data_IF_258245114451
#
_entry.id   IF_258245114451
#
_cell.length_a   1.000
_cell.length_b   1.000
_cell.length_c   1.000
_cell.angle_alpha   90.00
_cell.angle_beta   90.00
_cell.angle_gamma   90.00
#
_symmetry.space_group_name_H-M   'P 1'
#
loop_
_entity.id
_entity.type
_entity.pdbx_description
1 polymer ?
2 non-polymer ?
3 water ?
#
# COMPACT_ATOMS: atom_id res chain seq x y z
N UNK A 1 22.37 -4.74 19.34
CA UNK A 1 21.19 -3.88 19.05
C UNK A 1 21.68 -2.45 18.81
N UNK A 2 21.43 -1.89 17.63
CA UNK A 2 21.81 -0.49 17.27
C UNK A 2 20.56 0.39 17.08
N UNK A 3 20.58 1.54 17.74
CA UNK A 3 19.64 2.67 17.58
C UNK A 3 20.31 3.80 16.80
N UNK A 4 19.76 4.18 15.64
CA UNK A 4 20.25 5.36 14.88
C UNK A 4 19.06 6.28 14.55
N UNK A 5 19.15 7.53 15.04
CA UNK A 5 18.17 8.61 14.79
C UNK A 5 18.37 9.13 13.37
N UNK A 6 17.29 9.36 12.61
CA UNK A 6 17.35 9.89 11.21
C UNK A 6 16.13 10.77 10.92
N UNK A 7 16.28 11.64 9.92
CA UNK A 7 15.18 12.46 9.34
C UNK A 7 14.70 11.75 8.08
N UNK A 8 13.38 11.59 7.92
CA UNK A 8 12.82 10.99 6.68
C UNK A 8 12.86 12.09 5.62
N UNK A 9 13.85 11.97 4.74
CA UNK A 9 14.05 12.91 3.60
C UNK A 9 13.46 12.30 2.33
N UNK A 10 12.16 12.04 2.39
CA UNK A 10 11.31 11.39 1.36
C UNK A 10 10.11 12.30 1.11
N UNK A 11 9.70 12.54 -0.16
CA UNK A 11 8.75 13.62 -0.47
C UNK A 11 7.37 13.47 0.21
N UNK A 12 6.86 12.24 0.38
CA UNK A 12 5.58 11.96 1.07
C UNK A 12 5.83 11.08 2.29
N UNK A 13 7.01 11.17 2.92
CA UNK A 13 7.39 10.29 4.04
C UNK A 13 7.28 8.82 3.68
N UNK A 14 6.79 7.97 4.58
CA UNK A 14 6.65 6.52 4.31
C UNK A 14 5.28 6.26 3.74
N UNK A 15 5.07 6.65 2.49
CA UNK A 15 3.85 6.35 1.73
C UNK A 15 4.04 4.96 1.13
N UNK A 16 3.14 4.57 0.23
CA UNK A 16 3.13 3.24 -0.41
C UNK A 16 4.48 2.96 -1.07
N UNK A 17 4.98 3.89 -1.87
CA UNK A 17 6.19 3.67 -2.69
C UNK A 17 7.39 3.52 -1.75
N UNK A 18 7.59 4.46 -0.82
CA UNK A 18 8.75 4.45 0.07
C UNK A 18 8.65 3.25 1.04
N UNK A 19 7.46 2.93 1.56
CA UNK A 19 7.33 1.79 2.48
C UNK A 19 7.63 0.49 1.73
N UNK A 20 7.09 0.33 0.53
CA UNK A 20 7.27 -0.89 -0.28
C UNK A 20 8.77 -1.08 -0.59
N UNK A 21 9.46 -0.01 -0.96
CA UNK A 21 10.92 -0.08 -1.29
C UNK A 21 11.70 -0.47 -0.02
N UNK A 22 11.35 0.10 1.14
CA UNK A 22 12.02 -0.28 2.42
C UNK A 22 11.81 -1.77 2.66
N UNK A 23 10.60 -2.29 2.49
CA UNK A 23 10.33 -3.73 2.74
C UNK A 23 11.24 -4.57 1.80
N UNK A 24 11.35 -4.20 0.53
CA UNK A 24 12.20 -4.93 -0.45
C UNK A 24 13.67 -4.87 -0.02
N UNK A 25 14.17 -3.69 0.31
CA UNK A 25 15.59 -3.44 0.67
C UNK A 25 15.94 -4.27 1.91
N UNK A 26 15.00 -4.38 2.85
CA UNK A 26 15.23 -4.91 4.23
C UNK A 26 15.30 -6.45 4.23
N UNK A 27 14.75 -7.12 3.23
CA UNK A 27 14.82 -8.60 3.05
C UNK A 27 16.25 -9.07 2.76
N UNK A 28 17.15 -8.16 2.39
CA UNK A 28 18.57 -8.47 2.07
C UNK A 28 19.35 -8.70 3.39
N UNK A 29 18.78 -8.35 4.55
CA UNK A 29 19.50 -8.40 5.85
C UNK A 29 18.96 -9.55 6.70
N UNK A 30 19.83 -10.13 7.53
CA UNK A 30 19.46 -11.19 8.50
C UNK A 30 18.90 -10.55 9.78
N UNK A 31 19.35 -9.34 10.11
CA UNK A 31 18.92 -8.59 11.31
C UNK A 31 17.40 -8.37 11.30
N UNK A 32 16.80 -8.45 12.48
CA UNK A 32 15.50 -7.83 12.82
C UNK A 32 15.66 -6.33 12.69
N UNK A 33 14.70 -5.67 12.05
CA UNK A 33 14.73 -4.20 11.82
C UNK A 33 13.35 -3.62 12.13
N UNK A 34 13.32 -2.57 12.94
CA UNK A 34 12.11 -1.84 13.36
C UNK A 34 12.36 -0.34 13.16
N UNK A 35 11.31 0.41 12.90
CA UNK A 35 11.30 1.90 12.93
C UNK A 35 10.44 2.35 14.11
N UNK A 36 10.79 3.45 14.72
CA UNK A 36 10.06 3.99 15.88
C UNK A 36 9.81 5.47 15.62
N UNK A 37 8.56 5.88 15.72
CA UNK A 37 8.19 7.33 15.71
C UNK A 37 7.46 7.60 17.03
N UNK A 38 8.13 8.29 17.96
CA UNK A 38 7.61 8.50 19.32
C UNK A 38 7.32 7.16 19.97
N UNK A 39 6.04 6.85 20.18
CA UNK A 39 5.61 5.55 20.78
C UNK A 39 5.01 4.64 19.71
N UNK A 40 4.98 5.06 18.44
CA UNK A 40 4.55 4.18 17.33
C UNK A 40 5.78 3.41 16.84
N UNK A 41 5.60 2.13 16.51
CA UNK A 41 6.69 1.15 16.26
C UNK A 41 6.21 0.23 15.14
N UNK A 42 7.09 -0.17 14.23
CA UNK A 42 6.77 -1.17 13.21
C UNK A 42 8.02 -1.96 12.83
N UNK A 43 7.80 -3.23 12.52
CA UNK A 43 8.78 -4.10 11.84
C UNK A 43 8.93 -3.63 10.39
N UNK A 44 10.16 -3.38 9.93
CA UNK A 44 10.47 -2.80 8.59
C UNK A 44 10.18 -3.83 7.49
N UNK A 45 9.94 -5.08 7.86
CA UNK A 45 9.52 -6.17 6.93
C UNK A 45 8.00 -6.13 6.70
N UNK A 46 7.27 -5.28 7.43
CA UNK A 46 5.79 -5.23 7.35
C UNK A 46 5.32 -3.95 6.64
N UNK A 47 4.82 -4.08 5.42
CA UNK A 47 4.25 -2.95 4.66
C UNK A 47 3.14 -2.32 5.51
N UNK A 48 2.27 -3.16 6.08
CA UNK A 48 1.14 -2.67 6.89
C UNK A 48 1.65 -1.89 8.09
N UNK A 49 2.61 -2.44 8.84
CA UNK A 49 3.20 -1.77 10.01
C UNK A 49 3.83 -0.43 9.64
N UNK A 50 4.62 -0.41 8.58
CA UNK A 50 5.30 0.83 8.12
C UNK A 50 4.24 1.89 7.79
N UNK A 51 3.26 1.52 6.99
CA UNK A 51 2.18 2.45 6.59
C UNK A 51 1.43 2.98 7.82
N UNK A 52 1.21 2.15 8.82
CA UNK A 52 0.43 2.47 10.05
C UNK A 52 1.17 3.51 10.89
N UNK A 53 2.47 3.63 10.72
CA UNK A 53 3.32 4.62 11.45
C UNK A 53 2.82 6.04 11.13
N UNK A 54 2.27 6.28 9.93
CA UNK A 54 1.92 7.66 9.50
C UNK A 54 3.15 8.58 9.48
N UNK A 55 4.27 8.12 8.93
CA UNK A 55 5.52 8.94 8.82
C UNK A 55 5.38 9.89 7.64
N UNK A 56 5.48 11.18 7.88
CA UNK A 56 5.43 12.26 6.85
C UNK A 56 6.87 12.73 6.59
N UNK A 57 7.05 13.48 5.51
CA UNK A 57 8.31 14.16 5.14
C UNK A 57 8.92 14.85 6.35
N UNK A 58 10.23 14.67 6.60
CA UNK A 58 11.02 15.38 7.63
C UNK A 58 10.75 14.87 9.05
N UNK A 59 10.03 13.75 9.21
CA UNK A 59 9.77 13.17 10.54
C UNK A 59 11.10 12.68 11.12
N UNK A 60 11.31 12.89 12.42
CA UNK A 60 12.45 12.31 13.17
C UNK A 60 12.05 10.89 13.55
N UNK A 61 12.87 9.93 13.20
CA UNK A 61 12.55 8.47 13.29
C UNK A 61 13.78 7.82 13.91
N UNK A 62 13.59 6.70 14.60
CA UNK A 62 14.71 5.88 15.11
C UNK A 62 14.68 4.56 14.36
N UNK A 63 15.81 4.16 13.80
CA UNK A 63 16.01 2.84 13.14
C UNK A 63 16.66 1.93 14.17
N UNK A 64 16.01 0.81 14.47
CA UNK A 64 16.52 -0.19 15.44
C UNK A 64 16.87 -1.45 14.66
N UNK A 65 18.14 -1.83 14.69
CA UNK A 65 18.67 -3.04 14.01
C UNK A 65 19.24 -3.99 15.08
N UNK A 66 19.09 -5.29 14.87
CA UNK A 66 19.48 -6.34 15.85
C UNK A 66 19.74 -7.64 15.10
N UNK A 67 21.00 -8.05 15.03
CA UNK A 67 21.44 -9.29 14.35
C UNK A 67 22.84 -9.17 13.79
N UNK A 68 23.28 -10.19 13.05
CA UNK A 68 24.69 -10.34 12.58
C UNK A 68 25.09 -9.09 11.78
N UNK A 69 24.22 -8.56 10.89
CA UNK A 69 24.55 -7.43 9.98
C UNK A 69 24.00 -6.09 10.50
N UNK A 70 23.77 -5.95 11.81
CA UNK A 70 22.97 -4.84 12.39
C UNK A 70 23.58 -3.46 12.09
N UNK A 71 24.92 -3.35 11.98
CA UNK A 71 25.60 -2.05 11.73
C UNK A 71 25.47 -1.70 10.24
N UNK A 72 25.68 -2.66 9.36
CA UNK A 72 25.50 -2.48 7.89
C UNK A 72 24.05 -2.02 7.63
N UNK A 73 23.05 -2.75 8.14
CA UNK A 73 21.60 -2.42 7.97
C UNK A 73 21.34 -0.99 8.43
N UNK A 74 21.84 -0.60 9.60
CA UNK A 74 21.63 0.73 10.21
C UNK A 74 22.19 1.84 9.29
N UNK A 75 23.37 1.64 8.72
CA UNK A 75 24.06 2.65 7.84
C UNK A 75 23.29 2.78 6.53
N UNK A 76 22.92 1.66 5.91
CA UNK A 76 22.28 1.63 4.58
C UNK A 76 20.83 2.12 4.69
N UNK A 77 20.11 1.81 5.77
CA UNK A 77 18.71 2.30 5.94
C UNK A 77 18.77 3.83 6.14
N UNK A 78 19.70 4.34 6.96
CA UNK A 78 19.86 5.80 7.19
C UNK A 78 20.19 6.49 5.86
N UNK A 79 21.07 5.90 5.06
CA UNK A 79 21.44 6.45 3.73
C UNK A 79 20.18 6.48 2.88
N UNK A 80 19.40 5.40 2.82
CA UNK A 80 18.17 5.31 1.99
C UNK A 80 17.24 6.48 2.36
N UNK A 81 17.18 6.87 3.64
CA UNK A 81 16.22 7.87 4.16
C UNK A 81 16.79 9.28 4.08
N UNK A 82 18.06 9.48 3.76
CA UNK A 82 18.60 10.86 3.63
C UNK A 82 18.87 11.18 2.15
N UNK A 83 19.36 10.21 1.36
CA UNK A 83 19.92 10.44 0.00
C UNK A 83 18.99 9.84 -1.06
N UNK A 84 18.41 8.66 -0.81
CA UNK A 84 17.26 8.13 -1.59
C UNK A 84 17.24 6.61 -1.63
N UNK B 1 -25.86 -8.64 12.96
CA UNK B 1 -24.97 -7.85 12.09
C UNK B 1 -25.41 -6.39 12.12
N UNK B 2 -24.46 -5.46 12.08
CA UNK B 2 -24.69 -4.00 12.20
C UNK B 2 -24.22 -3.29 10.92
N UNK B 3 -25.09 -2.48 10.34
CA UNK B 3 -24.83 -1.52 9.24
C UNK B 3 -24.77 -0.10 9.80
N UNK B 4 -23.66 0.61 9.67
CA UNK B 4 -23.53 2.02 10.11
C UNK B 4 -22.97 2.86 8.96
N UNK B 5 -23.76 3.83 8.51
CA UNK B 5 -23.42 4.78 7.43
C UNK B 5 -22.50 5.85 8.01
N UNK B 6 -21.47 6.27 7.26
CA UNK B 6 -20.54 7.37 7.67
C UNK B 6 -20.07 8.15 6.44
N UNK B 7 -19.59 9.38 6.68
CA UNK B 7 -18.78 10.18 5.71
C UNK B 7 -17.31 10.00 6.11
N UNK B 8 -16.43 9.70 5.16
CA UNK B 8 -14.96 9.56 5.47
C UNK B 8 -14.33 10.94 5.48
N UNK B 9 -13.70 11.32 6.59
CA UNK B 9 -12.99 12.61 6.72
C UNK B 9 -11.48 12.37 6.81
N UNK B 10 -10.98 11.16 6.53
CA UNK B 10 -9.52 10.90 6.35
C UNK B 10 -9.01 11.79 5.22
N UNK B 11 -7.86 12.50 5.37
CA UNK B 11 -7.50 13.59 4.47
C UNK B 11 -7.31 13.22 3.00
N UNK B 12 -6.80 12.01 2.70
CA UNK B 12 -6.73 11.49 1.31
C UNK B 12 -7.66 10.28 1.16
N UNK B 13 -8.80 10.28 1.86
CA UNK B 13 -9.68 9.10 2.01
C UNK B 13 -8.89 7.89 2.51
N UNK B 14 -9.20 6.71 1.97
CA UNK B 14 -8.50 5.46 2.35
C UNK B 14 -7.32 5.28 1.42
N UNK B 15 -6.27 6.07 1.63
CA UNK B 15 -4.98 5.90 0.95
C UNK B 15 -4.21 4.84 1.75
N UNK B 16 -2.95 4.64 1.43
CA UNK B 16 -2.10 3.57 2.02
C UNK B 16 -2.06 3.76 3.54
N UNK B 17 -1.77 4.98 4.00
CA UNK B 17 -1.59 5.26 5.44
C UNK B 17 -2.89 4.99 6.19
N UNK B 18 -4.00 5.59 5.75
CA UNK B 18 -5.29 5.47 6.45
C UNK B 18 -5.84 4.05 6.28
N UNK B 19 -5.68 3.41 5.12
CA UNK B 19 -6.16 2.01 4.92
C UNK B 19 -5.37 1.09 5.85
N UNK B 20 -4.05 1.25 5.93
CA UNK B 20 -3.20 0.37 6.77
C UNK B 20 -3.64 0.51 8.23
N UNK B 21 -3.86 1.73 8.70
CA UNK B 21 -4.27 1.98 10.11
C UNK B 21 -5.64 1.32 10.36
N UNK B 22 -6.58 1.44 9.43
CA UNK B 22 -7.91 0.74 9.56
C UNK B 22 -7.67 -0.77 9.68
N UNK B 23 -6.83 -1.36 8.84
CA UNK B 23 -6.54 -2.82 8.91
C UNK B 23 -6.00 -3.15 10.30
N UNK B 24 -5.06 -2.35 10.83
CA UNK B 24 -4.46 -2.58 12.18
C UNK B 24 -5.55 -2.50 13.25
N UNK B 25 -6.36 -1.46 13.23
CA UNK B 25 -7.41 -1.19 14.24
C UNK B 25 -8.41 -2.36 14.23
N UNK B 26 -8.76 -2.82 13.05
CA UNK B 26 -9.93 -3.71 12.78
C UNK B 26 -9.52 -5.17 13.06
N UNK B 27 -8.24 -5.51 12.94
CA UNK B 27 -7.76 -6.91 12.94
C UNK B 27 -7.84 -7.52 14.35
N UNK B 28 -8.03 -6.69 15.38
CA UNK B 28 -8.13 -7.16 16.79
C UNK B 28 -9.54 -7.68 17.08
N UNK B 29 -10.56 -7.24 16.32
CA UNK B 29 -11.96 -7.70 16.48
C UNK B 29 -12.15 -9.07 15.84
N UNK B 30 -13.02 -9.91 16.41
CA UNK B 30 -13.33 -11.27 15.92
C UNK B 30 -14.37 -11.19 14.79
N UNK B 31 -15.22 -10.17 14.83
CA UNK B 31 -16.28 -9.91 13.82
C UNK B 31 -15.69 -9.83 12.42
N UNK B 32 -16.42 -10.37 11.43
CA UNK B 32 -16.27 -10.00 10.01
C UNK B 32 -16.56 -8.50 9.88
N UNK B 33 -15.68 -7.77 9.19
CA UNK B 33 -15.85 -6.31 8.99
C UNK B 33 -15.60 -6.00 7.52
N UNK B 34 -16.55 -5.33 6.89
CA UNK B 34 -16.37 -4.92 5.49
C UNK B 34 -16.97 -3.55 5.29
N UNK B 35 -16.50 -2.87 4.24
CA UNK B 35 -16.96 -1.54 3.82
C UNK B 35 -17.68 -1.67 2.49
N UNK B 36 -18.64 -0.80 2.26
CA UNK B 36 -19.39 -0.77 1.01
C UNK B 36 -19.44 0.67 0.53
N UNK B 37 -18.99 0.90 -0.70
CA UNK B 37 -19.07 2.23 -1.35
C UNK B 37 -19.84 2.02 -2.66
N UNK B 38 -21.08 2.50 -2.70
CA UNK B 38 -22.03 2.18 -3.78
C UNK B 38 -22.16 0.68 -3.94
N UNK B 39 -21.64 0.16 -5.04
CA UNK B 39 -21.66 -1.28 -5.39
C UNK B 39 -20.30 -1.92 -5.14
N UNK B 40 -19.29 -1.14 -4.75
CA UNK B 40 -17.94 -1.67 -4.47
C UNK B 40 -17.89 -2.06 -2.99
N UNK B 41 -17.23 -3.16 -2.69
CA UNK B 41 -17.25 -3.84 -1.38
C UNK B 41 -15.86 -4.39 -1.08
N UNK B 42 -15.39 -4.29 0.17
CA UNK B 42 -14.11 -4.93 0.56
C UNK B 42 -14.12 -5.30 2.03
N UNK B 43 -13.39 -6.35 2.35
CA UNK B 43 -13.06 -6.77 3.73
C UNK B 43 -12.08 -5.73 4.32
N UNK B 44 -12.43 -5.16 5.48
CA UNK B 44 -11.66 -4.06 6.12
C UNK B 44 -10.33 -4.59 6.68
N UNK B 45 -10.17 -5.91 6.74
CA UNK B 45 -8.90 -6.58 7.17
C UNK B 45 -7.98 -6.77 5.96
N UNK B 46 -8.38 -6.34 4.76
CA UNK B 46 -7.57 -6.54 3.54
C UNK B 46 -7.06 -5.20 3.02
N UNK B 47 -5.76 -4.95 3.12
CA UNK B 47 -5.15 -3.71 2.58
C UNK B 47 -5.48 -3.63 1.08
N UNK B 48 -5.27 -4.73 0.35
CA UNK B 48 -5.53 -4.81 -1.11
C UNK B 48 -6.98 -4.42 -1.39
N UNK B 49 -7.92 -5.07 -0.69
CA UNK B 49 -9.36 -4.83 -0.90
C UNK B 49 -9.72 -3.37 -0.62
N UNK B 50 -9.29 -2.86 0.53
CA UNK B 50 -9.55 -1.44 0.91
C UNK B 50 -9.01 -0.48 -0.18
N UNK B 51 -7.77 -0.65 -0.57
CA UNK B 51 -7.11 0.22 -1.57
C UNK B 51 -7.88 0.16 -2.89
N UNK B 52 -8.38 -1.02 -3.28
CA UNK B 52 -9.12 -1.24 -4.55
C UNK B 52 -10.42 -0.42 -4.58
N UNK B 53 -10.99 -0.14 -3.41
CA UNK B 53 -12.25 0.63 -3.26
C UNK B 53 -12.06 2.05 -3.80
N UNK B 54 -10.85 2.61 -3.73
CA UNK B 54 -10.58 3.98 -4.21
C UNK B 54 -11.42 5.01 -3.47
N UNK B 55 -11.45 4.92 -2.14
CA UNK B 55 -12.30 5.79 -1.28
C UNK B 55 -11.62 7.16 -1.15
N UNK B 56 -12.31 8.22 -1.59
CA UNK B 56 -11.81 9.61 -1.52
C UNK B 56 -12.36 10.24 -0.24
N UNK B 57 -11.73 11.32 0.20
CA UNK B 57 -12.25 12.14 1.32
C UNK B 57 -13.70 12.54 1.01
N UNK B 58 -14.58 12.46 2.00
CA UNK B 58 -16.00 12.90 1.95
C UNK B 58 -16.88 11.86 1.22
N UNK B 59 -16.36 10.67 0.97
CA UNK B 59 -17.17 9.56 0.42
C UNK B 59 -18.17 9.13 1.51
N UNK B 60 -19.40 8.84 1.09
CA UNK B 60 -20.42 8.14 1.90
C UNK B 60 -20.11 6.65 1.84
N UNK B 61 -19.95 6.02 3.00
CA UNK B 61 -19.51 4.61 3.09
C UNK B 61 -20.40 3.93 4.11
N UNK B 62 -20.66 2.63 3.94
CA UNK B 62 -21.39 1.83 4.94
C UNK B 62 -20.39 0.84 5.53
N UNK B 63 -20.34 0.79 6.86
CA UNK B 63 -19.51 -0.18 7.62
C UNK B 63 -20.44 -1.31 8.05
N UNK B 64 -20.11 -2.54 7.66
CA UNK B 64 -20.83 -3.75 8.10
C UNK B 64 -19.94 -4.52 9.09
N UNK B 65 -20.44 -4.73 10.30
CA UNK B 65 -19.80 -5.56 11.36
C UNK B 65 -20.75 -6.73 11.64
N UNK B 66 -20.19 -7.92 11.87
CA UNK B 66 -20.98 -9.17 12.07
C UNK B 66 -20.13 -10.14 12.88
N UNK B 67 -20.53 -10.40 14.15
CA UNK B 67 -19.84 -11.33 15.06
C UNK B 67 -19.97 -10.91 16.51
N UNK B 68 -19.26 -11.59 17.41
CA UNK B 68 -19.38 -11.44 18.90
C UNK B 68 -19.21 -9.95 19.27
N UNK B 69 -18.21 -9.24 18.74
CA UNK B 69 -17.84 -7.84 19.17
C UNK B 69 -18.36 -6.78 18.18
N UNK B 70 -19.40 -7.10 17.41
CA UNK B 70 -19.82 -6.30 16.22
C UNK B 70 -20.17 -4.84 16.60
N UNK B 71 -20.70 -4.59 17.81
CA UNK B 71 -21.13 -3.22 18.22
C UNK B 71 -19.91 -2.37 18.59
N UNK B 72 -18.95 -2.95 19.31
CA UNK B 72 -17.69 -2.24 19.67
C UNK B 72 -16.98 -1.81 18.37
N UNK B 73 -16.79 -2.76 17.47
CA UNK B 73 -16.17 -2.56 16.14
C UNK B 73 -16.84 -1.38 15.41
N UNK B 74 -18.17 -1.41 15.34
CA UNK B 74 -18.99 -0.42 14.59
C UNK B 74 -18.77 1.00 15.14
N UNK B 75 -18.68 1.16 16.46
CA UNK B 75 -18.53 2.50 17.11
C UNK B 75 -17.15 3.08 16.79
N UNK B 76 -16.11 2.26 16.93
CA UNK B 76 -14.70 2.69 16.81
C UNK B 76 -14.40 3.01 15.33
N UNK B 77 -14.93 2.20 14.40
CA UNK B 77 -14.69 2.40 12.94
C UNK B 77 -15.37 3.71 12.52
N UNK B 78 -16.62 3.93 12.97
CA UNK B 78 -17.40 5.14 12.61
C UNK B 78 -16.62 6.37 13.10
N UNK B 79 -16.11 6.33 14.34
CA UNK B 79 -15.34 7.46 14.91
C UNK B 79 -14.15 7.74 13.99
N UNK B 80 -13.36 6.69 13.73
CA UNK B 80 -12.09 6.79 12.97
C UNK B 80 -12.35 7.52 11.64
N UNK B 81 -13.48 7.26 10.98
CA UNK B 81 -13.80 7.83 9.65
C UNK B 81 -14.39 9.24 9.75
N UNK B 82 -15.18 9.56 10.78
CA UNK B 82 -15.93 10.84 10.85
C UNK B 82 -15.01 11.93 11.43
N UNK B 83 -14.17 11.60 12.42
CA UNK B 83 -13.13 12.54 12.94
C UNK B 83 -11.99 12.61 11.91
N UNK B 84 -11.63 11.48 11.29
CA UNK B 84 -10.60 11.38 10.24
C UNK B 84 -9.32 10.73 10.75
N UNK C 1 5.15 -14.35 -25.25
CA UNK C 1 5.87 -13.10 -24.88
C UNK C 1 5.45 -11.91 -25.76
N UNK C 2 4.70 -10.95 -25.20
CA UNK C 2 4.35 -9.65 -25.83
C UNK C 2 4.89 -8.51 -24.97
N UNK C 3 5.60 -7.57 -25.61
CA UNK C 3 6.00 -6.26 -25.06
C UNK C 3 5.13 -5.16 -25.67
N UNK C 4 4.41 -4.39 -24.85
CA UNK C 4 3.63 -3.20 -25.32
C UNK C 4 4.00 -1.98 -24.46
N UNK C 5 4.61 -0.97 -25.09
CA UNK C 5 5.01 0.31 -24.44
C UNK C 5 3.75 1.17 -24.29
N UNK C 6 3.57 1.86 -23.16
CA UNK C 6 2.43 2.80 -22.91
C UNK C 6 2.88 3.90 -21.94
N UNK C 7 2.21 5.04 -21.98
CA UNK C 7 2.42 6.21 -21.08
C UNK C 7 1.31 6.19 -20.01
N UNK C 8 1.64 6.36 -18.74
CA UNK C 8 0.65 6.22 -17.62
C UNK C 8 -0.17 7.49 -17.47
N UNK C 9 -1.50 7.36 -17.55
CA UNK C 9 -2.47 8.48 -17.56
C UNK C 9 -3.21 8.56 -16.22
N UNK C 10 -2.84 7.77 -15.20
CA UNK C 10 -3.44 7.77 -13.84
C UNK C 10 -3.14 9.10 -13.17
N UNK C 11 -4.09 9.72 -12.43
CA UNK C 11 -3.93 11.08 -11.89
C UNK C 11 -2.66 11.32 -11.05
N UNK C 12 -2.34 10.36 -10.18
CA UNK C 12 -1.14 10.39 -9.31
C UNK C 12 -0.26 9.18 -9.63
N UNK C 13 -0.12 8.88 -10.93
CA UNK C 13 0.63 7.71 -11.41
C UNK C 13 0.03 6.42 -10.85
N UNK C 14 0.88 5.41 -10.63
CA UNK C 14 0.48 4.14 -9.97
C UNK C 14 0.61 4.35 -8.46
N UNK C 15 -0.38 5.03 -7.89
CA UNK C 15 -0.51 5.13 -6.42
C UNK C 15 -1.14 3.83 -5.94
N UNK C 16 -1.26 3.70 -4.64
CA UNK C 16 -1.77 2.49 -3.95
C UNK C 16 -3.13 2.11 -4.54
N UNK C 17 -4.02 3.07 -4.73
CA UNK C 17 -5.40 2.81 -5.20
C UNK C 17 -5.39 2.17 -6.60
N UNK C 18 -4.70 2.78 -7.57
CA UNK C 18 -4.64 2.27 -8.96
C UNK C 18 -3.85 0.93 -9.00
N UNK C 19 -2.76 0.80 -8.24
CA UNK C 19 -1.99 -0.48 -8.20
C UNK C 19 -2.89 -1.62 -7.69
N UNK C 20 -3.68 -1.39 -6.64
CA UNK C 20 -4.54 -2.46 -6.08
C UNK C 20 -5.54 -2.97 -7.14
N UNK C 21 -6.17 -2.05 -7.88
CA UNK C 21 -7.14 -2.44 -8.93
C UNK C 21 -6.44 -3.25 -10.03
N UNK C 22 -5.25 -2.81 -10.43
CA UNK C 22 -4.46 -3.53 -11.46
C UNK C 22 -4.23 -4.97 -10.99
N UNK C 23 -3.83 -5.16 -9.74
CA UNK C 23 -3.55 -6.53 -9.20
C UNK C 23 -4.80 -7.39 -9.34
N UNK C 24 -5.95 -6.86 -8.95
CA UNK C 24 -7.23 -7.61 -8.98
C UNK C 24 -7.58 -7.96 -10.42
N UNK C 25 -7.50 -6.98 -11.35
CA UNK C 25 -7.86 -7.22 -12.77
C UNK C 25 -6.95 -8.31 -13.36
N UNK C 26 -5.67 -8.24 -13.03
CA UNK C 26 -4.59 -9.10 -13.60
C UNK C 26 -4.71 -10.53 -13.07
N UNK C 27 -5.19 -10.71 -11.83
CA UNK C 27 -5.20 -12.05 -11.16
C UNK C 27 -6.19 -13.00 -11.84
N UNK C 28 -6.96 -12.51 -12.82
CA UNK C 28 -7.92 -13.34 -13.62
C UNK C 28 -7.17 -14.09 -14.74
N UNK C 29 -6.11 -13.51 -15.31
CA UNK C 29 -5.40 -14.07 -16.49
C UNK C 29 -4.42 -15.17 -16.06
N UNK C 30 -4.14 -16.12 -16.96
CA UNK C 30 -3.20 -17.24 -16.73
C UNK C 30 -1.75 -16.79 -17.01
N UNK C 31 -1.57 -15.84 -17.93
CA UNK C 31 -0.23 -15.33 -18.34
C UNK C 31 0.51 -14.77 -17.12
N UNK C 32 1.83 -14.95 -17.10
CA UNK C 32 2.77 -14.10 -16.33
C UNK C 32 2.65 -12.67 -16.86
N UNK C 33 2.52 -11.71 -15.95
CA UNK C 33 2.39 -10.27 -16.33
C UNK C 33 3.30 -9.46 -15.43
N UNK C 34 4.11 -8.60 -16.03
CA UNK C 34 4.99 -7.71 -15.25
C UNK C 34 5.12 -6.40 -16.00
N UNK C 35 5.43 -5.36 -15.25
CA UNK C 35 5.63 -3.98 -15.78
C UNK C 35 7.09 -3.62 -15.63
N UNK C 36 7.59 -2.77 -16.51
CA UNK C 36 8.99 -2.31 -16.46
C UNK C 36 8.98 -0.79 -16.56
N UNK C 37 9.67 -0.13 -15.65
CA UNK C 37 9.89 1.33 -15.69
C UNK C 37 11.41 1.55 -15.69
N UNK C 38 11.99 1.88 -16.84
CA UNK C 38 13.46 1.96 -16.96
C UNK C 38 14.08 0.63 -16.54
N UNK C 39 14.87 0.63 -15.46
CA UNK C 39 15.52 -0.60 -14.93
C UNK C 39 14.64 -1.27 -13.87
N UNK C 40 13.57 -0.61 -13.43
CA UNK C 40 12.72 -1.13 -12.33
C UNK C 40 11.65 -2.05 -12.94
N UNK C 41 11.36 -3.15 -12.28
CA UNK C 41 10.51 -4.25 -12.78
C UNK C 41 9.64 -4.76 -11.65
N UNK C 42 8.38 -5.10 -11.92
CA UNK C 42 7.55 -5.79 -10.92
C UNK C 42 6.55 -6.72 -11.59
N UNK C 43 6.25 -7.82 -10.91
CA UNK C 43 5.11 -8.71 -11.20
C UNK C 43 3.81 -7.96 -10.92
N UNK C 44 2.90 -7.89 -11.90
CA UNK C 44 1.66 -7.08 -11.85
C UNK C 44 0.66 -7.75 -10.91
N UNK C 45 0.93 -8.99 -10.48
CA UNK C 45 0.12 -9.71 -9.47
C UNK C 45 0.60 -9.36 -8.05
N UNK C 46 1.67 -8.57 -7.89
CA UNK C 46 2.27 -8.26 -6.57
C UNK C 46 1.98 -6.80 -6.20
N UNK C 47 1.11 -6.56 -5.22
CA UNK C 47 0.83 -5.19 -4.71
C UNK C 47 2.15 -4.57 -4.28
N UNK C 48 2.96 -5.30 -3.51
CA UNK C 48 4.26 -4.78 -3.01
C UNK C 48 5.13 -4.34 -4.19
N UNK C 49 5.29 -5.23 -5.18
CA UNK C 49 6.13 -4.93 -6.36
C UNK C 49 5.63 -3.71 -7.12
N UNK C 50 4.34 -3.68 -7.40
CA UNK C 50 3.71 -2.54 -8.11
C UNK C 50 3.95 -1.22 -7.36
N UNK C 51 3.65 -1.21 -6.06
CA UNK C 51 3.85 -0.01 -5.19
C UNK C 51 5.31 0.46 -5.26
N UNK C 52 6.26 -0.50 -5.24
CA UNK C 52 7.71 -0.23 -5.20
C UNK C 52 8.17 0.46 -6.49
N UNK C 53 7.46 0.24 -7.59
CA UNK C 53 7.82 0.78 -8.92
C UNK C 53 7.88 2.31 -8.87
N UNK C 54 6.99 2.92 -8.06
CA UNK C 54 6.96 4.39 -7.90
C UNK C 54 6.75 5.09 -9.23
N UNK C 55 5.73 4.65 -9.97
CA UNK C 55 5.36 5.18 -11.30
C UNK C 55 4.66 6.52 -11.09
N UNK C 56 5.22 7.59 -11.67
CA UNK C 56 4.67 8.96 -11.61
C UNK C 56 3.86 9.19 -12.90
N UNK C 57 2.86 10.06 -12.84
CA UNK C 57 1.93 10.31 -13.97
C UNK C 57 2.73 10.66 -15.22
N UNK C 58 2.38 10.08 -16.38
CA UNK C 58 2.96 10.38 -17.71
C UNK C 58 4.32 9.73 -17.92
N UNK C 59 4.77 8.86 -17.01
CA UNK C 59 5.97 8.02 -17.23
C UNK C 59 5.65 7.01 -18.34
N UNK C 60 6.61 6.77 -19.22
CA UNK C 60 6.51 5.71 -20.25
C UNK C 60 6.96 4.41 -19.60
N UNK C 61 6.12 3.39 -19.66
CA UNK C 61 6.41 2.06 -19.04
C UNK C 61 6.08 0.98 -20.06
N UNK C 62 6.69 -0.19 -19.92
CA UNK C 62 6.47 -1.31 -20.85
C UNK C 62 5.74 -2.43 -20.12
N UNK C 63 4.69 -2.97 -20.73
CA UNK C 63 3.92 -4.12 -20.19
C UNK C 63 4.42 -5.39 -20.86
N UNK C 64 4.81 -6.39 -20.08
CA UNK C 64 5.22 -7.71 -20.61
C UNK C 64 4.16 -8.74 -20.20
N UNK C 65 3.56 -9.40 -21.20
CA UNK C 65 2.62 -10.53 -21.00
C UNK C 65 3.23 -11.78 -21.63
N UNK C 66 3.03 -12.94 -21.01
CA UNK C 66 3.64 -14.22 -21.46
C UNK C 66 2.80 -15.39 -20.96
N UNK C 67 2.11 -16.08 -21.88
CA UNK C 67 1.25 -17.24 -21.56
C UNK C 67 0.07 -17.33 -22.52
N UNK C 68 -0.84 -18.25 -22.19
CA UNK C 68 -2.08 -18.63 -22.95
C UNK C 68 -2.78 -17.38 -23.50
N UNK C 69 -3.10 -16.43 -22.61
CA UNK C 69 -4.01 -15.29 -22.89
C UNK C 69 -3.21 -13.99 -23.11
N UNK C 70 -1.93 -14.08 -23.49
CA UNK C 70 -0.97 -12.94 -23.39
C UNK C 70 -1.42 -11.74 -24.24
N UNK C 71 -2.12 -11.94 -25.37
CA UNK C 71 -2.53 -10.82 -26.27
C UNK C 71 -3.75 -10.09 -25.67
N UNK C 72 -4.72 -10.85 -25.16
CA UNK C 72 -5.91 -10.29 -24.49
C UNK C 72 -5.44 -9.43 -23.30
N UNK C 73 -4.61 -9.99 -22.43
CA UNK C 73 -4.03 -9.31 -21.25
C UNK C 73 -3.37 -7.99 -21.67
N UNK C 74 -2.53 -8.03 -22.70
CA UNK C 74 -1.74 -6.87 -23.20
C UNK C 74 -2.67 -5.73 -23.66
N UNK C 75 -3.79 -6.05 -24.34
CA UNK C 75 -4.75 -5.05 -24.87
C UNK C 75 -5.48 -4.36 -23.71
N UNK C 76 -5.96 -5.16 -22.76
CA UNK C 76 -6.79 -4.66 -21.62
C UNK C 76 -5.90 -3.85 -20.67
N UNK C 77 -4.64 -4.25 -20.48
CA UNK C 77 -3.69 -3.50 -19.59
C UNK C 77 -3.39 -2.13 -20.22
N UNK C 78 -3.13 -2.08 -21.54
CA UNK C 78 -2.86 -0.82 -22.28
C UNK C 78 -4.07 0.12 -22.16
N UNK C 79 -5.28 -0.44 -22.31
CA UNK C 79 -6.54 0.32 -22.12
C UNK C 79 -6.54 0.93 -20.71
N UNK C 80 -6.29 0.11 -19.69
CA UNK C 80 -6.28 0.54 -18.27
C UNK C 80 -5.34 1.74 -18.10
N UNK C 81 -4.17 1.70 -18.75
CA UNK C 81 -3.12 2.75 -18.58
C UNK C 81 -3.49 4.04 -19.32
N UNK C 82 -4.19 4.01 -20.46
CA UNK C 82 -4.41 5.29 -21.20
C UNK C 82 -5.87 5.55 -21.60
N UNK C 83 -6.76 4.58 -21.41
CA UNK C 83 -8.16 4.66 -21.93
C UNK C 83 -9.11 4.33 -20.78
N UNK C 84 -8.82 3.22 -20.10
CA UNK C 84 -9.47 2.78 -18.85
C UNK C 84 -10.22 3.89 -18.14
#
# INVERSE_FOLDING_TARGET
MISTKVTINCPAGLDSKAAALLVQKVSKYSSSIWLEKGERRANAKSLLGLLSLGVERNAAITIITDGEDEKKAADEISEYFTVGFHHHHHH
MISTKVTINCPAGLDSKAAALLVQKVSKYSSSIWLEKGERRANAKSLLGLLSLGVERNAAITIITDGEDEKKAADEISEYFTVGFHHHHHH
MISTKVTINCPAGLDSKAAALLVQKVSKYSSSIWLEKGERRANAKSLLGLLSLGVERNAAITIITDGEDEKKAADEISEYFTVGFHHHHHH
#
